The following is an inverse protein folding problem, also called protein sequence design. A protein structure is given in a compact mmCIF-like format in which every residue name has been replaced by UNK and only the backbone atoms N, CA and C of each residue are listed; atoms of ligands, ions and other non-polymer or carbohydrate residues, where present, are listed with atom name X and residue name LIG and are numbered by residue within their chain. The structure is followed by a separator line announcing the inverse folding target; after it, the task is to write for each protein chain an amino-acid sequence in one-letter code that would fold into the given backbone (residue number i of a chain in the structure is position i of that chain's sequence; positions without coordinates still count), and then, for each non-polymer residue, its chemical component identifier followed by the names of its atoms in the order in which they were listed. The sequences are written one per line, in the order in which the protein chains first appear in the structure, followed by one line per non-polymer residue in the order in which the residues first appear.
data_IF_506515901828
#
_entry.id   IF_506515901828
#
_cell.length_a   1.000
_cell.length_b   1.000
_cell.length_c   1.000
_cell.angle_alpha   90.00
_cell.angle_beta   90.00
_cell.angle_gamma   90.00
#
_symmetry.space_group_name_H-M   'P 1'
#
loop_
_entity.id
_entity.type
_entity.pdbx_description
1 polymer ?
#
# COMPACT_ATOMS: atom_id res chain seq x y z
N UNK A 1 17.65 -24.77 19.93
CA UNK A 1 17.32 -23.65 20.97
C UNK A 1 17.02 -22.88 19.84
N UNK A 2 15.80 -22.76 20.29
CA UNK A 2 15.03 -21.38 20.00
C UNK A 2 15.72 -19.85 19.98
N UNK A 3 15.87 -19.39 19.15
CA UNK A 3 16.26 -17.48 18.94
C UNK A 3 15.30 -17.03 20.13
N UNK A 4 16.16 -15.63 21.42
CA UNK A 4 14.99 -15.13 22.52
C UNK A 4 13.98 -14.24 21.36
N UNK A 5 12.98 -14.59 21.88
CA UNK A 5 11.62 -13.59 21.07
C UNK A 5 12.45 -11.90 21.05
N UNK A 6 12.81 -11.61 20.15
CA UNK A 6 12.59 -9.95 19.76
C UNK A 6 11.59 -9.16 20.18
N UNK A 7 11.41 -8.32 21.37
CA UNK A 7 10.71 -7.23 21.81
C UNK A 7 11.56 -6.21 21.96
N UNK A 8 10.49 -4.96 20.98
CA UNK A 8 11.43 -3.33 21.10
C UNK A 8 11.97 -3.12 22.54
N UNK A 9 11.94 -2.57 22.88
CA UNK A 9 12.84 -1.51 24.40
C UNK A 9 12.33 -0.28 24.04
N UNK A 10 10.84 -0.11 24.52
CA UNK A 10 9.88 0.89 24.32
C UNK A 10 9.93 1.87 25.79
N UNK A 11 10.11 2.95 25.59
CA UNK A 11 9.39 3.80 26.66
C UNK A 11 8.25 3.56 27.16
N UNK A 12 8.43 3.60 28.48
CA UNK A 12 6.92 3.93 29.35
C UNK A 12 6.12 4.93 28.68
N UNK A 13 4.90 4.62 28.30
CA UNK A 13 3.20 5.43 28.31
C UNK A 13 3.95 6.72 29.17
N UNK A 14 4.25 6.61 30.06
CA UNK A 14 4.21 7.91 31.08
C UNK A 14 5.29 8.63 30.38
N UNK A 15 6.52 8.33 29.68
CA UNK A 15 7.65 9.11 28.81
C UNK A 15 7.36 9.65 27.48
N UNK A 16 6.03 8.80 26.92
CA UNK A 16 5.60 9.11 25.74
C UNK A 16 5.67 10.89 25.02
N UNK A 17 4.66 11.84 26.20
CA UNK A 17 4.72 12.94 25.96
C UNK A 17 5.75 14.20 25.54
N UNK A 18 7.01 13.65 26.63
CA UNK A 18 8.00 14.56 26.06
C UNK A 18 8.68 13.69 25.11
N UNK A 19 8.71 12.49 24.93
CA UNK A 19 10.05 12.09 23.79
C UNK A 19 9.21 12.51 22.66
N UNK A 20 7.27 12.57 22.52
CA UNK A 20 7.20 12.26 21.11
C UNK A 20 6.06 13.67 21.05
N UNK A 21 6.71 15.06 21.34
CA UNK A 21 5.91 16.23 21.06
C UNK A 21 5.95 16.72 19.66
N UNK A 22 4.68 16.45 19.69
CA UNK A 22 3.99 17.03 18.20
C UNK A 22 3.36 18.50 18.24
N UNK A 23 4.18 19.33 17.88
CA UNK A 23 3.33 20.82 17.22
C UNK A 23 1.92 19.99 16.24
N UNK A 24 0.61 21.11 16.66
CA UNK A 24 -0.59 20.16 15.93
C UNK A 24 -0.59 20.81 14.38
N UNK A 25 0.85 21.35 13.28
CA UNK A 25 0.97 21.73 12.74
C UNK A 25 0.96 21.13 11.27
N UNK A 26 1.65 19.72 10.74
CA UNK A 26 1.44 18.84 10.17
C UNK A 26 0.50 18.28 10.32
N UNK A 27 -0.34 18.77 9.01
CA UNK A 27 -1.58 17.71 8.37
C UNK A 27 -1.18 16.42 7.65
N UNK A 28 -0.08 15.79 8.37
CA UNK A 28 0.59 15.25 7.29
C UNK A 28 -0.14 13.50 7.65
N UNK A 29 -0.31 12.74 7.07
CA UNK A 29 -1.26 11.10 7.74
C UNK A 29 -0.95 11.28 8.64
N UNK A 30 -1.82 10.62 9.65
CA UNK A 30 -1.95 10.06 10.94
C UNK A 30 -1.49 8.30 10.20
N UNK A 31 0.19 7.97 10.59
CA UNK A 31 0.23 6.76 10.75
C UNK A 31 0.06 6.07 11.60
N UNK A 32 -0.59 4.63 11.53
CA UNK A 32 -1.17 4.20 12.65
C UNK A 32 -0.41 2.82 12.41
N UNK A 33 -0.24 2.14 13.91
CA UNK A 33 0.73 1.25 14.49
C UNK A 33 0.20 0.17 15.04
N UNK A 34 0.00 -0.76 14.72
CA UNK A 34 0.04 -2.43 14.83
C UNK A 34 1.27 -2.50 16.59
N UNK A 35 0.08 -2.20 17.57
CA UNK A 35 0.62 -2.24 18.96
C UNK A 35 0.52 -3.41 19.59
N UNK A 36 -0.75 -4.30 18.90
CA UNK A 36 -0.56 -5.68 20.23
C UNK A 36 0.90 -6.85 19.10
N UNK A 37 1.99 -6.96 20.02
CA UNK A 37 2.80 -8.46 19.57
C UNK A 37 2.39 -9.49 19.46
N UNK A 38 1.23 -9.92 20.34
CA UNK A 38 0.49 -11.30 19.95
C UNK A 38 -0.08 -11.23 18.60
N UNK A 39 -1.31 -10.51 18.50
CA UNK A 39 -1.47 -10.42 16.78
C UNK A 39 -0.60 -10.22 15.90
N UNK A 40 0.35 -9.34 15.64
CA UNK A 40 1.28 -8.97 15.33
C UNK A 40 2.37 -10.83 14.69
N UNK A 41 2.94 -11.38 15.19
CA UNK A 41 3.15 -12.59 15.50
C UNK A 41 1.81 -13.99 14.98
N UNK A 42 0.87 -13.66 14.94
CA UNK A 42 -0.25 -14.56 14.80
C UNK A 42 -0.59 -14.49 13.49
N UNK A 43 -0.50 -12.97 13.21
CA UNK A 43 -0.90 -12.73 11.68
C UNK A 43 0.58 -13.12 10.64
N UNK A 44 2.07 -13.32 11.33
CA UNK A 44 2.76 -13.83 10.58
C UNK A 44 2.38 -15.25 10.46
N UNK A 45 2.19 -15.39 11.26
CA UNK A 45 2.44 -17.09 11.43
C UNK A 45 1.24 -17.74 10.28
N UNK A 46 0.27 -16.85 10.12
CA UNK A 46 -0.79 -17.00 9.05
C UNK A 46 -0.75 -16.80 7.90
N UNK A 47 0.51 -15.98 7.77
CA UNK A 47 1.03 -15.43 6.23
C UNK A 47 1.68 -16.47 5.47
N UNK A 48 1.95 -17.70 6.31
CA UNK A 48 2.38 -18.66 5.04
C UNK A 48 3.58 -18.87 4.40
N UNK A 49 4.21 -18.33 4.52
CA UNK A 49 5.42 -17.82 3.43
C UNK A 49 6.37 -18.80 3.32
N UNK A 50 6.99 -19.25 2.04
CA UNK A 50 7.41 -19.75 1.53
C UNK A 50 8.98 -19.32 1.85
N UNK A 51 9.79 -20.09 2.45
CA UNK A 51 11.23 -20.10 3.28
C UNK A 51 11.64 -18.56 3.62
N UNK A 52 10.89 -18.34 4.71
CA UNK A 52 10.83 -16.89 5.23
C UNK A 52 12.21 -16.54 5.87
N UNK A 53 12.83 -18.11 6.02
CA UNK A 53 14.93 -17.92 6.63
C UNK A 53 15.98 -17.74 5.19
N UNK A 54 15.30 -17.30 4.15
CA UNK A 54 15.76 -16.93 3.36
C UNK A 54 15.62 -15.36 2.99
N UNK A 55 14.52 -14.95 3.41
CA UNK A 55 13.78 -13.28 2.87
C UNK A 55 14.27 -12.29 3.41
N UNK A 56 14.49 -11.61 2.58
CA UNK A 56 14.91 -10.05 3.13
C UNK A 56 13.20 -8.99 3.10
N UNK A 57 12.59 -8.36 4.05
CA UNK A 57 11.49 -8.15 4.03
C UNK A 57 12.20 -6.49 4.05
N UNK A 58 11.12 -6.18 3.05
CA UNK A 58 11.21 -4.27 3.15
C UNK A 58 9.84 -3.49 4.01
N UNK A 59 9.94 -3.00 4.85
CA UNK A 59 8.85 -3.04 6.00
C UNK A 59 8.56 -1.26 5.57
N UNK A 60 7.25 -0.67 4.88
CA UNK A 60 6.96 0.80 5.01
C UNK A 60 6.58 1.14 6.43
N UNK A 61 7.21 2.48 6.79
CA UNK A 61 6.70 2.62 7.93
C UNK A 61 6.46 1.73 9.40
N UNK A 62 7.73 0.98 9.95
CA UNK A 62 8.08 0.94 11.22
C UNK A 62 7.61 1.36 12.42
N UNK A 63 7.44 2.90 12.19
CA UNK A 63 8.13 3.48 13.07
C UNK A 63 6.43 4.23 13.30
N UNK A 64 6.26 4.98 14.79
CA UNK A 64 4.82 5.32 15.35
C UNK A 64 4.35 6.92 15.02
N UNK A 65 2.91 6.95 13.96
CA UNK A 65 2.41 7.88 14.09
C UNK A 65 0.96 8.00 14.56
N UNK A 66 0.79 8.75 15.53
CA UNK A 66 0.16 9.12 16.58
C UNK A 66 0.10 10.23 17.89
N UNK A 67 -0.46 10.96 17.54
CA UNK A 67 -0.22 12.08 18.70
C UNK A 67 -0.07 11.71 19.88
N UNK A 68 1.28 11.93 20.54
CA UNK A 68 0.92 12.03 21.90
C UNK A 68 0.17 12.50 22.67
N UNK A 69 -0.14 13.51 22.25
CA UNK A 69 -0.98 14.75 22.83
C UNK A 69 -2.43 14.04 23.30
N UNK A 70 -3.07 13.50 22.50
CA UNK A 70 -4.15 11.84 23.02
C UNK A 70 -4.37 11.23 23.43
N UNK A 71 -2.79 10.42 24.04
CA UNK A 71 -3.19 10.07 24.96
C UNK A 71 -2.90 10.71 26.12
N UNK A 72 -2.84 11.73 26.47
CA UNK A 72 -2.61 12.05 27.72
C UNK A 72 -4.03 12.73 27.46
N UNK A 73 -4.86 13.13 27.22
CA UNK A 73 -5.66 13.94 27.26
C UNK A 73 -7.21 12.76 27.53
N UNK A 74 -6.80 11.18 27.31
CA UNK A 74 -7.90 10.30 27.68
C UNK A 74 -7.03 9.65 29.11
N UNK A 75 -5.85 9.81 29.15
CA UNK A 75 -5.43 9.13 30.81
C UNK A 75 -6.76 9.10 32.22
N UNK A 76 -7.82 9.92 32.02
CA UNK A 76 -8.51 10.07 32.99
C UNK A 76 -9.43 9.00 32.54
N UNK A 77 -9.82 8.13 31.52
CA UNK A 77 -11.16 7.19 30.96
C UNK A 77 -10.65 6.21 31.34
N UNK A 78 -8.96 5.89 30.68
CA UNK A 78 -8.21 4.63 31.14
C UNK A 78 -7.67 4.39 32.66
N UNK A 79 -8.71 3.44 33.05
CA UNK A 79 -8.23 2.57 34.20
C UNK A 79 -7.35 2.19 34.18
N UNK A 80 -5.86 2.24 34.55
CA UNK A 80 -4.55 1.45 34.51
C UNK A 80 -4.64 0.36 35.37
N UNK A 81 -5.90 -0.29 35.80
CA UNK A 81 -6.50 -1.35 36.46
C UNK A 81 -7.17 -2.37 35.31
N UNK A 82 -8.16 -1.35 34.56
CA UNK A 82 -8.98 -2.05 32.89
C UNK A 82 -8.12 -2.45 32.14
N UNK A 83 -7.13 -2.27 31.87
CA UNK A 83 -6.43 -2.97 30.77
C UNK A 83 -5.69 -4.48 31.52
N UNK A 84 -6.25 -5.38 30.81
CA UNK A 84 -5.72 -7.42 31.44
C UNK A 84 -4.13 -6.95 31.54
N UNK A 85 -3.45 -7.45 32.12
CA UNK A 85 -2.39 -7.65 32.12
C UNK A 85 -1.29 -8.05 31.29
N UNK A 86 -1.81 -8.11 30.22
CA UNK A 86 -0.88 -8.81 29.06
C UNK A 86 -0.59 -7.71 28.03
N UNK A 87 -0.91 -6.08 28.01
CA UNK A 87 -0.89 -5.50 26.85
C UNK A 87 0.00 -4.60 27.04
N UNK A 88 1.56 -5.33 26.54
CA UNK A 88 2.41 -4.87 26.53
C UNK A 88 2.20 -3.67 25.39
N UNK A 89 2.28 -1.96 25.26
CA UNK A 89 2.11 -1.46 24.41
C UNK A 89 3.32 -0.90 23.67
N UNK A 90 4.21 -1.68 23.09
CA UNK A 90 4.75 -2.09 21.98
C UNK A 90 4.36 -0.96 20.63
N UNK A 91 4.64 -0.24 20.21
CA UNK A 91 4.32 0.38 18.86
C UNK A 91 5.21 0.41 18.12
N UNK A 92 6.57 0.70 18.21
CA UNK A 92 7.66 0.94 17.12
C UNK A 92 8.57 -0.48 16.84
N UNK A 93 8.39 -1.00 15.66
CA UNK A 93 8.99 -1.87 15.07
C UNK A 93 8.25 -3.61 15.83
N UNK A 94 6.59 -3.48 15.84
CA UNK A 94 6.31 -4.57 16.21
C UNK A 94 6.23 -5.77 15.47
N UNK A 95 6.03 -4.96 14.03
CA UNK A 95 5.47 -5.93 12.84
C UNK A 95 7.19 -6.16 12.78
N UNK A 96 7.73 -5.71 12.28
CA UNK A 96 9.15 -5.68 12.63
C UNK A 96 10.04 -6.77 13.23
N UNK A 97 9.71 -6.93 14.48
CA UNK A 97 10.05 -7.84 15.20
C UNK A 97 9.13 -9.53 15.19
N UNK A 98 7.94 -9.56 14.71
CA UNK A 98 7.17 -10.07 14.52
C UNK A 98 7.47 -10.94 13.10
N UNK A 99 7.91 -10.35 12.19
CA UNK A 99 8.17 -10.63 10.60
C UNK A 99 9.58 -11.29 11.48
N UNK A 100 10.81 -10.70 12.22
CA UNK A 100 11.96 -12.07 12.34
C UNK A 100 11.60 -12.83 13.63
N UNK A 101 10.86 -12.51 14.11
CA UNK A 101 10.53 -13.77 15.09
C UNK A 101 10.24 -15.04 14.35
N UNK A 102 9.23 -14.82 13.05
CA UNK A 102 8.48 -15.69 12.80
C UNK A 102 9.15 -16.16 11.41
N UNK A 103 10.92 -15.71 11.31
CA UNK A 103 12.07 -16.58 10.91
C UNK A 103 12.21 -16.04 9.60
N UNK A 104 11.94 -14.34 9.21
CA UNK A 104 12.65 -13.15 8.06
C UNK A 104 13.66 -13.58 8.73
N UNK A 105 14.92 -13.94 7.38
CA UNK A 105 16.07 -13.26 7.67
C UNK A 105 16.66 -11.91 8.32
N UNK A 106 16.32 -10.71 7.41
CA UNK A 106 16.31 -9.45 7.87
C UNK A 106 15.03 -8.39 7.26
N UNK A 107 15.26 -7.27 8.21
CA UNK A 107 13.80 -6.67 7.81
C UNK A 107 14.54 -5.33 7.63
N UNK A 108 14.12 -4.54 6.68
CA UNK A 108 14.53 -3.45 6.14
C UNK A 108 13.41 -2.08 6.34
N UNK A 109 13.64 -1.60 7.24
CA UNK A 109 12.79 -0.30 7.70
C UNK A 109 12.44 0.87 7.33
N UNK A 110 11.85 1.24 6.04
CA UNK A 110 11.37 2.47 5.63
C UNK A 110 10.86 3.18 6.48
N UNK A 111 11.96 4.49 7.55
CA UNK A 111 11.31 5.43 8.44
C UNK A 111 11.34 6.72 8.02
N UNK A 112 10.57 7.40 7.34
CA UNK A 112 10.92 9.09 6.74
C UNK A 112 11.42 9.80 8.82
N UNK A 113 10.87 9.45 8.93
CA UNK A 113 10.69 10.20 10.99
C UNK A 113 11.72 10.00 11.68
N UNK A 114 12.67 11.09 11.77
CA UNK A 114 14.16 10.97 12.07
C UNK A 114 13.81 10.45 13.86
N UNK A 115 12.65 11.49 14.62
CA UNK A 115 12.16 10.73 15.54
C UNK A 115 12.37 9.44 16.19
N UNK A 116 12.32 8.46 15.02
CA UNK A 116 11.99 7.04 15.39
C UNK A 116 13.08 6.28 15.43
N UNK A 117 14.05 7.03 14.28
CA UNK A 117 15.28 5.76 14.03
C UNK A 117 16.13 5.96 15.64
N UNK A 118 16.12 6.93 16.37
CA UNK A 118 17.32 6.41 17.67
C UNK A 118 16.41 5.13 18.33
N UNK A 119 14.90 4.78 18.30
CA UNK A 119 14.57 3.34 18.84
C UNK A 119 14.68 2.46 17.76
N UNK A 120 14.79 2.48 16.26
CA UNK A 120 14.74 1.32 15.35
C UNK A 120 15.95 1.48 15.36
N UNK A 121 17.48 2.22 15.58
CA UNK A 121 18.37 1.45 16.05
C UNK A 121 18.84 1.13 17.76
N UNK A 122 18.03 1.31 18.35
CA UNK A 122 18.42 0.50 19.63
C UNK A 122 17.99 -0.83 19.26
N UNK A 123 16.83 -0.95 18.49
CA UNK A 123 16.03 -2.50 17.88
C UNK A 123 17.10 -3.67 17.38
N UNK A 124 17.56 -2.50 16.01
CA UNK A 124 18.77 -3.14 15.54
C UNK A 124 20.12 -3.46 15.99
N UNK A 125 20.31 -2.45 17.51
CA UNK A 125 21.42 -3.29 18.44
C UNK A 125 20.82 -4.64 18.75
N UNK A 126 19.53 -4.82 19.44
CA UNK A 126 18.85 -5.97 19.87
C UNK A 126 19.46 -6.62 18.94
N UNK A 127 19.47 -6.48 17.84
CA UNK A 127 18.78 -7.58 16.41
C UNK A 127 20.45 -8.05 16.18
N UNK A 128 21.43 -7.61 16.53
CA UNK A 128 22.52 -7.94 15.87
C UNK A 128 22.03 -7.21 14.61
N UNK A 129 21.62 -5.84 13.57
CA UNK A 129 21.35 -5.54 12.41
C UNK A 129 20.38 -6.58 11.53
N UNK A 130 19.57 -7.63 11.98
CA UNK A 130 18.76 -8.49 11.49
C UNK A 130 17.52 -7.53 11.43
N UNK A 131 17.45 -6.38 12.25
CA UNK A 131 16.36 -5.64 11.96
C UNK A 131 17.20 -3.98 11.74
N UNK A 132 16.90 -3.36 10.56
CA UNK A 132 17.59 -2.31 10.38
C UNK A 132 16.63 -1.12 9.79
N UNK A 133 16.47 0.15 9.63
CA UNK A 133 15.63 1.31 9.41
C UNK A 133 16.75 2.14 8.71
N UNK A 134 16.43 2.65 7.60
CA UNK A 134 16.69 3.98 7.05
C UNK A 134 15.75 4.88 6.62
N UNK A 135 16.49 6.13 6.62
CA UNK A 135 15.42 7.25 6.80
C UNK A 135 15.24 8.10 5.60
N UNK A 136 14.18 7.11 5.07
CA UNK A 136 13.91 7.20 3.56
C UNK A 136 12.13 6.95 3.47
N UNK A 137 11.76 7.63 2.54
CA UNK A 137 9.52 7.24 2.83
C UNK A 137 9.66 6.83 1.43
N UNK A 138 8.66 5.36 2.06
CA UNK A 138 8.53 4.71 0.46
C UNK A 138 7.62 4.90 -0.34
N UNK A 139 6.67 6.49 -0.02
CA UNK A 139 6.14 7.20 -0.94
C UNK A 139 7.24 7.62 -2.24
N UNK A 140 8.07 8.08 -1.93
CA UNK A 140 9.39 8.73 -2.60
C UNK A 140 10.40 7.51 -3.59
N UNK A 141 10.04 8.06 -5.18
CA UNK A 141 10.65 7.51 -6.19
C UNK A 141 12.04 6.60 -5.98
N UNK A 142 12.81 8.11 -5.03
CA UNK A 142 14.39 7.94 -4.90
C UNK A 142 14.98 6.81 -3.77
N UNK A 143 13.71 5.88 -2.64
CA UNK A 143 13.90 5.50 -2.15
C UNK A 143 14.24 3.83 -2.67
N UNK A 144 13.27 3.89 -4.07
CA UNK A 144 13.73 2.32 -4.67
C UNK A 144 14.52 2.21 -5.65
N UNK A 145 15.22 3.50 -5.97
CA UNK A 145 16.33 3.06 -6.83
C UNK A 145 17.40 3.10 -5.49
N UNK A 146 17.61 3.66 -4.44
CA UNK A 146 18.72 3.96 -3.10
C UNK A 146 18.78 2.05 -2.87
N UNK A 147 17.21 1.68 -2.32
CA UNK A 147 17.28 0.11 -2.29
C UNK A 147 17.71 -0.43 -3.05
N UNK A 148 17.85 -0.03 -4.52
CA UNK A 148 18.88 -1.19 -5.23
C UNK A 148 20.19 -1.02 -5.38
N UNK A 149 20.97 -0.24 -4.14
CA UNK A 149 22.34 -0.31 -4.15
C UNK A 149 22.47 -1.34 -3.40
N UNK A 150 24.01 -1.81 -4.45
CA UNK A 150 24.72 -3.28 -3.37
C UNK A 150 24.73 -3.32 -1.72
N UNK A 151 24.62 -2.20 -1.38
CA UNK A 151 24.73 -2.66 0.70
C UNK A 151 23.55 -2.69 0.96
N UNK A 152 22.29 -2.47 -0.01
CA UNK A 152 20.83 -2.99 0.35
C UNK A 152 20.29 -3.96 -0.28
N UNK A 153 19.69 -3.95 -1.08
CA UNK A 153 19.25 -4.95 -1.55
C UNK A 153 19.74 -5.41 -3.35
N UNK A 154 20.67 -4.44 -3.59
CA UNK A 154 20.96 -4.54 -5.10
C UNK A 154 22.14 -5.99 -5.36
N UNK A 155 22.63 -6.77 -4.10
CA UNK A 155 23.20 -8.11 -4.60
C UNK A 155 22.28 -8.68 -4.43
N UNK A 156 20.97 -8.89 -4.58
CA UNK A 156 19.80 -9.68 -5.02
C UNK A 156 19.66 -10.02 -6.48
N UNK A 157 19.37 -11.22 -6.54
CA UNK A 157 19.51 -11.64 -8.18
C UNK A 157 18.67 -11.05 -8.46
N UNK A 158 17.73 -10.53 -9.66
CA UNK A 158 16.74 -10.40 -10.60
C UNK A 158 15.99 -11.70 -10.73
N UNK A 159 14.73 -11.92 -10.14
CA UNK A 159 14.31 -13.38 -10.05
C UNK A 159 13.58 -13.29 -11.11
N UNK A 160 12.84 -14.08 -12.32
CA UNK A 160 12.29 -14.89 -13.33
C UNK A 160 10.98 -14.41 -12.58
N UNK A 161 9.96 -13.05 -13.76
CA UNK A 161 8.45 -12.71 -13.29
C UNK A 161 7.84 -14.02 -13.25
N UNK A 162 7.73 -15.07 -13.71
CA UNK A 162 6.54 -16.06 -13.85
C UNK A 162 6.37 -16.96 -12.25
N UNK A 163 7.74 -16.85 -11.58
CA UNK A 163 7.21 -17.05 -10.07
C UNK A 163 7.89 -16.14 -8.70
N UNK A 164 6.72 -16.14 -7.94
CA UNK A 164 6.93 -15.20 -6.86
C UNK A 164 8.35 -15.38 -6.52
N UNK A 165 8.72 -14.09 -6.21
CA UNK A 165 10.31 -13.93 -5.56
C UNK A 165 10.43 -14.80 -4.11
N UNK A 166 11.67 -15.60 -4.40
CA UNK A 166 11.51 -16.36 -3.44
C UNK A 166 12.77 -15.63 -1.80
N UNK A 167 13.40 -14.67 -2.22
CA UNK A 167 13.54 -14.03 -1.44
C UNK A 167 13.58 -12.48 -1.24
N UNK A 168 12.30 -12.15 -1.43
CA UNK A 168 12.00 -10.65 -1.11
C UNK A 168 10.39 -11.00 -1.00
N UNK A 169 10.06 -9.89 0.55
CA UNK A 169 9.08 -9.70 0.77
C UNK A 169 8.53 -7.95 1.23
N UNK A 170 7.48 -7.39 0.54
CA UNK A 170 7.53 -6.25 0.78
C UNK A 170 6.19 -5.76 1.41
N UNK A 171 6.39 -5.31 2.82
CA UNK A 171 5.51 -5.29 3.69
C UNK A 171 4.96 -3.82 4.30
N UNK A 172 4.41 -3.86 5.97
CA UNK A 172 4.80 -2.65 6.35
C UNK A 172 2.56 -2.33 6.19
N UNK A 173 2.42 -1.06 7.01
CA UNK A 173 1.29 0.03 7.00
C UNK A 173 0.94 0.83 6.17
N UNK A 174 -0.23 0.74 5.39
CA UNK A 174 -0.73 1.79 4.49
C UNK A 174 -1.38 2.84 5.85
N UNK A 175 -1.07 3.93 5.04
CA UNK A 175 -1.86 5.50 5.59
C UNK A 175 -2.89 5.33 5.67
N UNK A 176 -4.30 5.44 6.61
CA UNK A 176 -5.63 5.72 6.50
C UNK A 176 -5.67 7.31 6.26
N UNK A 177 -5.21 7.49 4.58
CA UNK A 177 -5.38 8.85 3.94
C UNK A 177 -5.16 8.64 2.48
N UNK A 178 -5.71 10.22 1.90
CA UNK A 178 -5.59 10.04 0.15
C UNK A 178 -3.95 9.65 -0.20
N UNK A 179 -3.11 10.02 0.88
CA UNK A 179 -1.64 9.94 0.34
C UNK A 179 -1.37 8.35 0.77
N UNK A 180 -2.28 7.56 1.70
CA UNK A 180 -2.50 5.55 1.59
C UNK A 180 -3.10 5.42 0.55
N UNK A 181 -4.29 5.89 -0.33
CA UNK A 181 -4.80 5.39 -1.74
C UNK A 181 -4.06 5.46 -2.76
N UNK A 182 -3.09 6.88 -2.73
CA UNK A 182 -1.98 7.12 -3.61
C UNK A 182 -1.35 6.61 -3.47
N UNK A 183 -0.47 6.10 -2.94
CA UNK A 183 0.41 5.09 -2.27
C UNK A 183 0.01 3.60 -2.74
N UNK A 184 -0.62 2.89 -2.71
CA UNK A 184 -1.20 2.09 -3.08
C UNK A 184 -1.28 1.72 -4.70
N UNK A 185 -2.46 3.09 -5.38
CA UNK A 185 -2.32 3.22 -6.86
C UNK A 185 -0.83 3.33 -7.07
N UNK A 186 0.28 3.89 -6.50
CA UNK A 186 1.57 3.81 -7.35
C UNK A 186 2.27 1.97 -7.00
N UNK A 187 1.91 1.44 -6.00
CA UNK A 187 2.65 0.53 -5.95
C UNK A 187 2.13 -0.94 -6.95
N UNK A 188 0.43 -0.75 -7.08
CA UNK A 188 -0.36 -1.48 -7.87
C UNK A 188 0.54 -1.39 -9.71
N UNK A 189 0.42 0.35 -9.63
CA UNK A 189 1.34 1.08 -11.12
C UNK A 189 2.79 0.06 -11.34
N UNK A 190 3.29 0.06 -10.22
CA UNK A 190 4.70 -0.36 -10.28
C UNK A 190 4.95 -1.96 -10.83
N UNK A 191 4.03 -2.86 -10.17
CA UNK A 191 3.34 -3.97 -10.40
C UNK A 191 3.33 -4.27 -12.05
N UNK A 192 2.39 -3.62 -12.55
CA UNK A 192 1.70 -3.60 -13.67
C UNK A 192 2.89 -3.40 -14.79
N UNK A 193 3.73 -1.70 -14.36
CA UNK A 193 5.07 -1.53 -15.02
C UNK A 193 6.54 -2.01 -14.86
N UNK A 194 6.12 -3.29 -14.00
CA UNK A 194 7.53 -3.82 -13.39
C UNK A 194 8.79 -2.93 -12.80
N UNK A 195 8.23 -2.45 -11.90
CA UNK A 195 9.13 -1.01 -12.07
C UNK A 195 9.29 -0.88 -10.66
N UNK A 196 10.02 -0.35 -9.86
CA UNK A 196 10.67 0.20 -8.44
C UNK A 196 11.18 -1.16 -7.68
N UNK A 197 10.27 -1.73 -6.33
CA UNK A 197 11.08 -2.76 -5.93
C UNK A 197 10.44 -4.32 -7.17
N UNK A 198 9.51 -3.51 -7.94
CA UNK A 198 9.07 -5.28 -8.90
C UNK A 198 10.12 -5.54 -10.27
N UNK A 199 11.05 -4.02 -10.51
CA UNK A 199 12.40 -4.96 -11.55
C UNK A 199 13.10 -5.52 -10.91
N UNK A 200 13.09 -6.54 -9.41
CA UNK A 200 13.47 -7.43 -9.04
C UNK A 200 13.01 -8.44 -8.87
N UNK A 201 12.03 -8.46 -9.75
CA UNK A 201 10.69 -10.33 -10.05
C UNK A 201 9.38 -9.89 -9.19
N UNK A 202 8.53 -10.75 -8.93
CA UNK A 202 7.10 -10.75 -8.91
C UNK A 202 7.24 -11.19 -7.39
N UNK A 203 7.15 -10.12 -6.56
CA UNK A 203 7.31 -9.93 -5.01
C UNK A 203 6.35 -9.89 -4.38
N UNK A 204 6.28 -10.74 -3.88
CA UNK A 204 4.96 -10.86 -2.65
C UNK A 204 5.03 -9.63 -2.10
N UNK A 205 3.93 -9.51 -1.16
CA UNK A 205 3.08 -7.96 -0.39
C UNK A 205 1.99 -8.46 0.70
N UNK A 206 2.78 -8.13 1.96
CA UNK A 206 2.11 -8.25 2.67
C UNK A 206 1.37 -6.90 3.49
N UNK A 207 0.47 -6.62 3.45
CA UNK A 207 0.41 -4.75 3.66
C UNK A 207 -1.20 -4.82 4.80
N UNK A 208 -0.71 -4.13 6.10
CA UNK A 208 -1.85 -4.10 7.16
C UNK A 208 -2.51 -2.02 6.35
N UNK A 209 -3.88 -2.92 5.40
CA UNK A 209 -4.86 -1.88 5.37
C UNK A 209 -5.92 -1.57 6.08
N UNK A 210 -6.26 -0.35 5.95
CA UNK A 210 -7.50 0.23 6.49
C UNK A 210 -8.80 -0.14 5.85
N UNK A 211 -9.73 -0.92 6.70
CA UNK A 211 -10.92 -1.54 6.20
C UNK A 211 -11.62 -0.56 5.17
N UNK A 212 -12.00 0.62 5.30
CA UNK A 212 -12.37 1.96 4.59
C UNK A 212 -11.18 1.87 3.13
N UNK A 213 -10.22 1.38 3.09
CA UNK A 213 -9.14 1.06 1.79
C UNK A 213 -9.37 -0.42 1.06
N UNK A 214 -9.73 -1.40 1.70
CA UNK A 214 -10.00 -2.98 1.74
C UNK A 214 -11.23 -2.83 0.78
N UNK A 215 -11.98 -1.99 1.62
CA UNK A 215 -13.96 -2.13 0.65
C UNK A 215 -13.33 -2.11 -0.49
N UNK A 216 -12.88 -0.27 -0.62
CA UNK A 216 -12.76 -0.39 -2.37
C UNK A 216 -11.47 -1.03 -3.22
N UNK A 217 -10.73 -1.43 -2.83
CA UNK A 217 -9.93 -2.27 -3.88
C UNK A 217 -10.71 -3.39 -4.14
N UNK A 218 -11.30 -3.84 -2.89
CA UNK A 218 -11.50 -5.62 -3.07
C UNK A 218 -13.14 -5.77 -3.77
N UNK A 219 -13.62 -4.27 -3.68
CA UNK A 219 -14.90 -4.73 -4.36
C UNK A 219 -15.47 -4.64 -6.27
N UNK A 220 -15.97 -5.80 -6.08
CA UNK A 220 -16.33 -6.59 -7.63
C UNK A 220 -16.76 -5.47 -8.74
N UNK A 221 -17.23 -5.79 -9.85
CA UNK A 221 -18.02 -5.08 -10.71
C UNK A 221 -19.35 -5.30 -10.46
N UNK A 222 -20.19 -4.09 -10.41
CA UNK A 222 -21.39 -3.69 -9.54
C UNK A 222 -21.68 -3.07 -8.25
N UNK A 223 -20.52 -3.14 -7.42
CA UNK A 223 -19.96 -2.70 -6.27
C UNK A 223 -20.20 -1.20 -6.16
N UNK A 224 -20.99 -0.44 -5.45
CA UNK A 224 -20.95 1.24 -4.76
C UNK A 224 -19.46 1.28 -4.40
N UNK A 225 -19.29 0.45 -3.82
CA UNK A 225 -16.93 0.76 -3.65
C UNK A 225 -15.98 0.64 -4.56
N UNK A 226 -16.54 -0.23 -5.65
CA UNK A 226 -15.81 0.21 -6.78
C UNK A 226 -15.40 1.64 -7.32
N UNK A 227 -14.01 1.64 -7.40
CA UNK A 227 -13.26 2.61 -8.46
C UNK A 227 -12.30 1.90 -8.94
N UNK A 228 -11.49 3.51 -9.44
CA UNK A 228 -10.77 2.88 -10.59
C UNK A 228 -9.34 2.08 -9.72
N UNK A 229 -8.98 2.28 -8.41
CA UNK A 229 -8.08 1.53 -7.14
C UNK A 229 -8.27 -0.16 -7.48
N UNK A 230 -9.96 -0.75 -7.75
CA UNK A 230 -10.60 -1.39 -7.62
C UNK A 230 -9.98 -2.30 -9.23
N UNK A 231 -10.23 -1.73 -10.30
CA UNK A 231 -10.09 -2.16 -11.68
C UNK A 231 -8.19 -2.13 -11.31
N UNK A 232 -7.66 -1.27 -10.98
CA UNK A 232 -6.03 -1.21 -11.21
C UNK A 232 -5.29 -2.60 -10.83
N UNK A 233 -6.25 -2.40 -8.89
CA UNK A 233 -5.56 -4.35 -8.00
C UNK A 233 -5.96 -5.15 -8.74
N UNK A 234 -6.97 -5.43 -9.84
CA UNK A 234 -7.84 -6.59 -10.22
C UNK A 234 -6.85 -7.17 -11.02
N UNK A 235 -6.53 -5.67 -12.16
CA UNK A 235 -6.00 -6.03 -13.41
C UNK A 235 -4.71 -6.93 -13.20
N UNK A 236 -3.76 -6.58 -11.82
CA UNK A 236 -2.41 -7.24 -11.38
C UNK A 236 -2.19 -7.67 -10.04
N UNK A 237 -3.08 -7.91 -9.56
CA UNK A 237 -3.27 -8.75 -8.21
C UNK A 237 -4.27 -9.79 -7.94
N UNK A 238 -3.57 -10.95 -6.96
CA UNK A 238 -5.04 -11.47 -6.38
C UNK A 238 -4.45 -10.81 -4.81
N UNK A 239 -5.41 -10.62 -3.81
CA UNK A 239 -5.42 -10.30 -2.55
C UNK A 239 -6.42 -11.67 -1.83
N UNK A 240 -5.89 -11.39 -0.57
CA UNK A 240 -6.28 -12.86 0.30
C UNK A 240 -6.30 -11.88 2.19
N UNK A 241 -7.72 -11.75 2.36
CA UNK A 241 -7.18 -11.15 3.75
C UNK A 241 -6.80 -12.42 4.77
N UNK A 242 -5.34 -12.02 5.34
CA UNK A 242 -5.00 -13.08 6.06
C UNK A 242 -5.22 -13.00 7.87
N UNK A 243 -5.65 -12.00 8.50
CA UNK A 243 -6.65 -11.27 9.36
C UNK A 243 -7.16 -10.35 9.49
N UNK A 244 -8.02 -10.15 10.17
CA UNK A 244 -8.67 -8.58 10.40
C UNK A 244 -8.87 -8.67 12.09
N UNK A 245 -7.69 -7.90 13.00
CA UNK A 245 -7.53 -8.02 14.58
C UNK A 245 -8.54 -6.77 14.77
N UNK A 246 -8.51 -6.87 16.09
CA UNK A 246 -9.48 -5.79 16.83
C UNK A 246 -9.05 -4.29 16.72
N UNK A 247 -9.95 -3.38 16.94
CA UNK A 247 -9.26 -2.16 16.26
C UNK A 247 -9.07 -1.01 17.64
N UNK A 248 -8.57 -2.35 18.64
CA UNK A 248 -7.64 -1.70 19.64
C UNK A 248 -6.23 -2.17 19.88
N UNK A 249 -6.25 -3.32 18.87
CA UNK A 249 -5.10 -3.75 18.79
C UNK A 249 -4.03 -3.02 17.84
N UNK A 250 -4.66 -1.52 17.56
CA UNK A 250 -3.69 -0.81 16.64
C UNK A 250 -3.95 0.97 17.47
N UNK A 251 -3.03 1.75 17.29
CA UNK A 251 -2.55 2.99 17.86
C UNK A 251 -2.13 4.39 17.04
N UNK A 252 -3.24 5.08 16.82
CA UNK A 252 -4.81 4.89 17.66
C UNK A 252 -6.02 3.84 16.89
N UNK A 253 -7.02 3.48 17.82
CA UNK A 253 -7.68 2.87 17.07
C UNK A 253 -8.79 2.81 15.97
N UNK A 254 -7.76 2.21 15.43
CA UNK A 254 -8.61 1.89 14.35
C UNK A 254 -8.74 0.04 13.52
N UNK A 255 -9.73 0.26 12.72
CA UNK A 255 -10.26 -1.37 12.06
C UNK A 255 -9.15 -0.96 10.73
N UNK A 256 -7.91 -2.01 10.78
CA UNK A 256 -6.93 -3.05 9.67
C UNK A 256 -6.91 -4.02 9.61
N UNK A 257 -6.57 -4.40 8.76
CA UNK A 257 -6.69 -5.71 8.41
C UNK A 257 -5.13 -6.20 7.51
N UNK A 258 -4.59 -7.11 7.37
CA UNK A 258 -3.27 -7.55 7.45
C UNK A 258 -3.68 -8.47 5.30
N UNK A 259 -3.63 -7.70 4.63
CA UNK A 259 -3.52 -8.33 2.85
C UNK A 259 -2.84 -9.14 2.66
N UNK A 260 -2.46 -10.07 2.79
CA UNK A 260 -1.89 -10.88 1.43
C UNK A 260 -1.85 -10.51 0.33
N UNK A 261 -0.68 -10.19 -0.77
CA UNK A 261 -1.14 -9.54 -1.81
C UNK A 261 -0.04 -9.85 -2.92
N UNK A 262 -0.91 -10.82 -3.59
CA UNK A 262 0.48 -11.58 -5.03
C UNK A 262 0.27 -10.91 -6.25
N UNK A 263 1.29 -10.22 -6.58
CA UNK A 263 1.34 -9.95 -7.99
C UNK A 263 0.76 -11.42 -8.93
N UNK A 264 0.14 -10.70 -10.11
CA UNK A 264 -0.28 -12.01 -11.01
C UNK A 264 1.04 -12.02 -11.99
N UNK A 265 0.89 -13.46 -12.71
CA UNK A 265 1.99 -14.16 -13.61
C UNK A 265 1.73 -13.45 -14.69
N UNK A 266 0.51 -13.03 -15.07
CA UNK A 266 0.31 -12.10 -16.52
C UNK A 266 -0.72 -11.12 -15.58
N UNK A 267 -1.03 -10.05 -16.30
CA UNK A 267 -1.49 -8.80 -16.14
C UNK A 267 -2.76 -9.15 -16.83
N UNK A 268 -3.95 -8.89 -16.54
CA UNK A 268 -5.44 -9.10 -17.02
C UNK A 268 -5.39 -7.79 -18.00
N UNK A 269 -4.20 -6.29 -18.07
CA UNK A 269 -4.30 -5.37 -19.00
C UNK A 269 -3.34 -6.09 -20.11
N UNK A 270 -3.72 -6.01 -21.65
CA UNK A 270 -2.59 -6.08 -22.76
C UNK A 270 -2.21 -5.05 -23.03
N UNK A 271 -3.14 -3.93 -22.95
CA UNK A 271 -3.18 -2.77 -23.55
C UNK A 271 -1.78 -2.01 -23.27
N UNK A 272 -0.58 -1.00 -23.68
CA UNK A 272 -0.46 0.13 -23.39
C UNK A 272 -0.95 0.59 -22.02
N UNK A 273 0.13 0.24 -21.04
CA UNK A 273 -0.72 1.17 -19.43
C UNK A 273 -0.88 2.28 -19.45
N UNK A 274 -0.10 3.16 -20.42
CA UNK A 274 -0.53 4.83 -20.28
C UNK A 274 -2.62 4.96 -21.52
N UNK A 275 -2.59 4.18 -22.19
CA UNK A 275 -3.94 3.83 -22.98
C UNK A 275 -4.32 3.63 -22.20
N UNK A 276 -4.28 2.20 -21.27
CA UNK A 276 -5.13 1.46 -20.27
C UNK A 276 -5.82 2.85 -19.47
N UNK A 277 -4.94 3.50 -18.63
CA UNK A 277 -5.24 4.28 -17.63
C UNK A 277 -5.68 5.72 -18.42
N UNK A 278 -5.67 6.12 -19.61
CA UNK A 278 -6.50 6.96 -19.97
C UNK A 278 -7.52 6.85 -20.26
N UNK A 279 -8.21 5.61 -20.64
CA UNK A 279 -9.34 5.21 -21.00
C UNK A 279 -9.97 5.13 -19.72
N UNK A 280 -9.79 4.22 -18.67
CA UNK A 280 -9.89 3.75 -17.30
C UNK A 280 -10.64 5.38 -16.89
N UNK A 281 -9.95 6.34 -16.90
CA UNK A 281 -9.53 8.14 -16.54
C UNK A 281 -11.16 8.54 -16.89
N UNK A 282 -11.28 8.31 -17.93
CA UNK A 282 -12.37 8.92 -19.09
C UNK A 282 -13.52 8.23 -18.36
N UNK A 283 -13.52 6.61 -18.80
CA UNK A 283 -14.95 6.48 -18.65
C UNK A 283 -15.51 6.16 -17.44
N UNK A 284 -14.48 6.16 -16.20
CA UNK A 284 -15.15 5.87 -15.03
C UNK A 284 -15.88 7.10 -13.93
N UNK A 285 -15.35 8.05 -14.22
CA UNK A 285 -15.68 9.39 -14.19
C UNK A 285 -17.47 9.33 -13.76
N UNK A 286 -18.23 8.70 -15.03
CA UNK A 286 -19.82 8.13 -15.15
C UNK A 286 -19.69 6.75 -15.39
N UNK A 287 -18.95 6.52 -13.72
CA UNK A 287 -19.57 4.71 -13.48
C UNK A 287 -21.44 4.51 -13.36
N UNK A 288 -21.85 5.25 -13.14
CA UNK A 288 -23.70 4.96 -13.07
C UNK A 288 -23.88 5.22 -14.31
N UNK A 289 -23.46 5.53 -15.61
CA UNK A 289 -23.85 5.42 -17.11
C UNK A 289 -23.61 4.33 -17.22
N UNK A 290 -24.24 4.09 -18.85
CA UNK A 290 -23.71 3.24 -19.74
C UNK A 290 -22.57 3.13 -20.67
N UNK A 291 -21.82 2.19 -21.10
CA UNK A 291 -20.52 2.65 -21.48
C UNK A 291 -21.29 3.55 -22.72
N UNK A 292 -21.39 3.26 -23.65
CA UNK A 292 -21.77 3.75 -25.02
C UNK A 292 -22.34 5.32 -24.93
N UNK A 293 -22.58 6.01 -23.83
CA UNK A 293 -22.62 7.13 -23.40
C UNK A 293 -21.46 7.55 -22.79
N UNK A 294 -20.72 6.95 -22.14
CA UNK A 294 -19.16 7.13 -21.29
C UNK A 294 -17.76 7.33 -22.24
N UNK A 295 -18.18 6.53 -23.33
CA UNK A 295 -17.19 6.35 -24.52
C UNK A 295 -16.74 7.53 -24.70
N UNK A 296 -17.79 8.29 -25.48
CA UNK A 296 -17.76 10.02 -25.64
C UNK A 296 -16.81 10.87 -25.24
N UNK A 297 -16.61 10.40 -24.03
CA UNK A 297 -15.57 11.33 -23.00
C UNK A 297 -13.89 11.07 -23.37
N UNK A 298 -13.69 9.65 -24.19
CA UNK A 298 -12.74 10.20 -24.76
C UNK A 298 -11.87 10.32 -25.71
N UNK A 299 -12.83 11.43 -26.28
CA UNK A 299 -12.70 11.95 -27.43
C UNK A 299 -13.90 12.31 -28.53
N UNK A 300 -13.49 13.48 -29.75
CA UNK A 300 -15.02 13.79 -30.37
C UNK A 300 -14.76 11.80 -31.61
N UNK A 301 -16.04 11.44 -32.06
CA UNK A 301 -16.23 10.44 -32.33
C UNK A 301 -15.68 9.19 -32.10
N UNK A 302 -15.47 9.33 -30.50
CA UNK A 302 -15.17 7.72 -29.91
C UNK A 302 -16.46 7.24 -30.16
N UNK A 303 -17.43 7.35 -30.29
CA UNK A 303 -18.47 6.00 -30.63
C UNK A 303 -18.67 5.32 -31.74
N UNK A 304 -17.50 5.56 -32.08
CA UNK A 304 -17.11 4.28 -33.55
C UNK A 304 -16.62 3.34 -32.62
N UNK A 305 -15.78 3.26 -31.59
CA UNK A 305 -15.25 2.07 -31.21
C UNK A 305 -16.35 1.25 -30.56
N UNK A 306 -17.87 1.37 -30.14
CA UNK A 306 -19.13 0.82 -29.93
C UNK A 306 -19.39 -0.63 -30.05
N UNK A 307 -19.51 -0.65 -31.83
CA UNK A 307 -19.90 -1.35 -32.66
C UNK A 307 -18.97 -2.68 -32.67
N UNK A 308 -17.83 -2.18 -32.21
CA UNK A 308 -16.57 -3.43 -32.15
C UNK A 308 -15.86 -4.13 -31.28
N UNK A 309 -16.95 -3.32 -29.88
CA UNK A 309 -16.86 -4.44 -28.60
C UNK A 309 -17.69 -5.50 -28.70
N UNK A 310 -16.91 -6.74 -28.07
CA UNK A 310 -17.38 -8.05 -27.98
C UNK A 310 -18.53 -8.09 -27.00
N UNK A 311 -19.27 -7.26 -26.29
CA UNK A 311 -19.69 -6.88 -25.16
C UNK A 311 -21.05 -6.50 -25.58
N UNK A 312 -21.62 -6.29 -24.57
CA UNK A 312 -22.99 -5.08 -24.84
C UNK A 312 -22.72 -3.70 -24.20
N UNK A 313 -22.38 -2.74 -25.31
CA UNK A 313 -21.71 -1.31 -24.88
C UNK A 313 -22.79 -1.00 -24.08
N UNK A 314 -24.42 -0.92 -23.55
CA UNK A 314 -25.51 -0.57 -22.61
C UNK A 314 -25.32 -0.76 -21.23
N UNK A 315 -24.12 -1.59 -20.96
CA UNK A 315 -24.02 -2.34 -19.54
C UNK A 315 -23.14 -0.94 -18.89
N UNK A 316 -23.69 -1.08 -17.74
CA UNK A 316 -23.33 0.16 -16.93
C UNK A 316 -21.51 -0.07 -16.78
N UNK A 317 -20.86 1.01 -16.47
CA UNK A 317 -19.33 1.28 -16.62
C UNK A 317 -19.04 0.64 -15.51
N UNK A 318 -19.56 0.74 -14.27
CA UNK A 318 -18.89 0.21 -12.41
C UNK A 318 -19.47 -1.36 -12.66
N UNK A 319 -19.78 -1.69 -14.00
CA UNK A 319 -20.37 -3.29 -14.11
C UNK A 319 -19.12 -3.62 -15.00
N UNK A 320 -18.33 -3.04 -15.28
CA UNK A 320 -17.55 -3.79 -16.46
C UNK A 320 -16.09 -4.48 -16.16
N UNK A 321 -15.84 -5.68 -16.38
CA UNK A 321 -14.64 -6.43 -16.26
C UNK A 321 -13.63 -5.66 -16.35
N UNK A 322 -12.29 -6.15 -15.98
CA UNK A 322 -10.91 -5.65 -16.02
C UNK A 322 -11.06 -5.47 -17.85
N UNK A 323 -11.05 -7.16 -18.02
CA UNK A 323 -10.89 -7.44 -19.83
C UNK A 323 -12.15 -6.67 -20.90
N UNK A 324 -12.99 -6.38 -20.23
CA UNK A 324 -14.04 -5.23 -21.01
C UNK A 324 -13.49 -4.35 -21.07
N UNK A 325 -13.09 -3.32 -20.22
CA UNK A 325 -12.05 -2.41 -20.13
C UNK A 325 -11.00 -1.99 -20.68
N UNK A 326 -9.85 -3.03 -20.50
CA UNK A 326 -8.62 -3.68 -21.29
C UNK A 326 -9.57 -3.76 -23.00
N UNK A 327 -10.32 -4.17 -23.47
CA UNK A 327 -10.91 -4.03 -24.75
C UNK A 327 -11.21 -3.10 -25.18
N UNK A 328 -11.89 -1.69 -24.48
CA UNK A 328 -12.35 -0.73 -24.79
C UNK A 328 -10.46 0.30 -25.06
N UNK A 329 -9.55 -0.19 -24.34
CA UNK A 329 -8.96 0.68 -24.09
C UNK A 329 -7.79 0.00 -25.23
N UNK A 330 -7.75 -1.12 -25.89
CA UNK A 330 -7.50 -1.82 -27.47
C UNK A 330 -8.06 -1.28 -28.69
N UNK A 331 -9.36 -1.00 -28.41
CA UNK A 331 -10.10 -0.24 -29.86
C UNK A 331 -9.90 1.16 -29.61
N UNK A 332 -9.50 1.33 -28.21
CA UNK A 332 -9.48 3.05 -28.51
C UNK A 332 -7.77 3.28 -28.91
N UNK A 333 -7.10 2.58 -29.01
CA UNK A 333 -5.61 2.32 -29.47
C UNK A 333 -5.80 2.19 -30.95
N UNK A 334 -6.70 1.61 -31.14
CA UNK A 334 -6.42 0.66 -32.59
C UNK A 334 -7.45 1.98 -33.53
N UNK A 335 -7.55 2.93 -33.02
CA UNK A 335 -8.57 3.83 -33.50
C UNK A 335 -7.66 4.98 -33.97
N UNK A 336 -7.69 5.36 -35.39
CA UNK A 336 -6.69 6.33 -35.79
C UNK A 336 -6.70 7.98 -35.80
N UNK A 337 -7.93 8.12 -35.50
CA UNK A 337 -8.41 9.44 -34.98
C UNK A 337 -8.13 10.07 -33.44
N UNK A 338 -8.01 8.68 -32.61
CA UNK A 338 -7.76 9.06 -30.93
C UNK A 338 -6.98 10.01 -30.63
N UNK A 339 -6.95 10.84 -29.51
CA UNK A 339 -6.27 11.79 -29.28
C UNK A 339 -4.49 11.44 -28.85
N UNK A 340 -3.68 11.96 -29.60
CA UNK A 340 -2.12 11.50 -29.53
C UNK A 340 -1.36 12.09 -28.02
N UNK A 341 -2.19 12.92 -27.19
CA UNK A 341 -2.16 13.51 -25.98
C UNK A 341 -2.69 12.87 -25.28
N UNK A 342 -2.31 11.60 -24.26
CA UNK A 342 -2.92 11.15 -23.31
C UNK A 342 -2.91 11.66 -21.94
N UNK A 343 -2.26 12.74 -21.80
CA UNK A 343 -1.52 13.75 -20.59
C UNK A 343 -2.41 14.60 -20.71
N UNK A 344 -3.35 15.01 -19.51
CA UNK A 344 -3.90 16.26 -19.27
C UNK A 344 -2.74 17.45 -19.35
N UNK A 345 -2.57 18.20 -19.23
CA UNK A 345 -1.73 19.59 -19.11
C UNK A 345 -2.08 19.94 -17.87
N UNK A 346 -1.69 20.41 -16.95
CA UNK A 346 -1.57 20.50 -15.65
C UNK A 346 -1.79 21.91 -15.87
N UNK A 347 -1.41 22.70 -17.21
CA UNK A 347 -1.65 24.43 -17.36
C UNK A 347 -3.02 24.71 -17.19
N UNK A 348 -3.85 24.03 -17.18
CA UNK A 348 -5.29 24.50 -16.88
C UNK A 348 -5.91 24.92 -15.04
N UNK A 349 -5.01 24.75 -14.17
CA UNK A 349 -4.60 25.16 -12.94
C UNK A 349 -3.82 26.65 -12.82
N UNK A 350 -3.20 27.20 -14.00
CA UNK A 350 -2.31 28.12 -14.23
C UNK A 350 -3.78 29.28 -14.02
N UNK A 351 -4.38 29.43 -15.00
CA UNK A 351 -5.69 29.81 -15.46
C UNK A 351 -6.51 30.53 -14.77
N UNK A 352 -6.37 29.98 -12.72
CA UNK A 352 -7.49 30.02 -12.04
C UNK A 352 -7.03 31.11 -11.06
N UNK A 353 -5.46 31.39 -11.29
CA UNK A 353 -4.62 31.96 -10.63
C UNK A 353 -4.54 33.84 -10.58
N UNK A 354 -4.78 33.85 -11.86
CA UNK A 354 -4.94 35.07 -12.94
C UNK A 354 -6.15 35.39 -12.64
N UNK A 355 -7.07 35.32 -12.45
CA UNK A 355 -8.45 35.89 -11.94
C UNK A 355 -8.84 36.78 -10.66
N UNK A 356 -7.61 36.53 -9.45
CA UNK A 356 -7.22 37.54 -8.55
C UNK A 356 -6.84 38.25 -8.53
N UNK A 357 -6.29 39.48 -9.08
CA UNK A 357 -5.55 40.56 -9.13
C UNK A 357 -6.84 41.69 -8.99
#
# INVERSE_FOLDING_TARGET
MSLPRVTPNIPQLKQWPRLFKSTLTSKSAIRLNLINSHTADRAMAELKLNSPEKMTAVELYPGKNACTKLMLSHSSIIDPFCLPTKIVLTGIGVWSSALLNGGIKKVIGLEPNAKFLPFMKELSNQTSGAIESVNLDGYDWSTYMQLKEDSMLGSKARADWSKVHPELLFTGTIPKSSKGEQLLAQLFGCIINKMALHSLGRIQMAMWIPTSIYTKIAAPPGDPARCKLSIVREACTDISVVTAPEPDNFYPVNDYQLLNIIPLAESRIHTDWDVFEYVLRHIFVTKRQKLSKAIKTLGPGAEILTPRLSFDPNTLVGELSVEQIDEVARKFDEWPLRPKVLFEDASVFDDRLKTRT
#
